data_IF_596585850847
#
_entry.id   IF_596585850847
#
_cell.length_a   1.000
_cell.length_b   1.000
_cell.length_c   1.000
_cell.angle_alpha   90.00
_cell.angle_beta   90.00
_cell.angle_gamma   90.00
#
_symmetry.space_group_name_H-M   'P 1'
#
loop_
_entity.id
_entity.type
_entity.pdbx_description
1 polymer ?
#
# COMPACT_ATOMS: atom_id res chain seq x y z
N UNK A 1 -4.89 9.08 -16.21
CA UNK A 1 -4.73 10.48 -15.83
C UNK A 1 -2.67 9.82 -15.55
N UNK A 2 -2.38 11.53 -15.30
CA UNK A 2 -0.69 11.19 -14.67
C UNK A 2 -0.42 11.67 -13.50
N UNK A 3 0.40 10.72 -13.44
CA UNK A 3 1.33 10.61 -12.03
C UNK A 3 1.40 12.02 -11.36
N UNK A 4 1.59 12.99 -12.00
CA UNK A 4 1.77 14.29 -11.65
C UNK A 4 0.41 15.02 -11.12
N UNK A 5 -0.57 14.86 -12.27
CA UNK A 5 -1.61 15.38 -11.84
C UNK A 5 -2.34 14.89 -10.12
N UNK A 6 -1.93 13.97 -10.02
CA UNK A 6 -2.42 13.13 -8.90
C UNK A 6 -1.67 13.65 -7.57
N UNK A 7 -0.21 13.92 -7.80
CA UNK A 7 0.44 14.81 -6.84
C UNK A 7 0.02 15.98 -6.39
N UNK A 8 0.14 16.44 -8.23
CA UNK A 8 -0.60 18.33 -7.89
C UNK A 8 -1.86 18.40 -6.79
N UNK A 9 -2.98 17.73 -7.19
CA UNK A 9 -4.39 17.52 -6.22
C UNK A 9 -4.22 17.10 -5.46
N UNK A 10 -2.88 16.15 -4.62
CA UNK A 10 -2.79 15.71 -3.06
C UNK A 10 -1.94 16.20 -2.45
N UNK A 11 -1.46 17.33 -3.40
CA UNK A 11 0.23 17.50 -2.63
C UNK A 11 -0.23 18.75 -1.66
N UNK A 12 -1.64 19.52 -1.82
CA UNK A 12 -2.33 20.35 -0.83
C UNK A 12 -2.19 19.90 0.87
N UNK A 13 -1.95 18.94 1.20
CA UNK A 13 -2.85 18.20 2.55
C UNK A 13 -1.95 16.98 3.14
N UNK A 14 -0.57 16.93 2.55
CA UNK A 14 0.14 15.97 3.47
C UNK A 14 2.03 16.14 3.35
N UNK A 15 1.62 16.11 4.79
CA UNK A 15 3.40 16.13 5.06
C UNK A 15 3.97 14.67 5.17
N UNK A 16 2.36 13.75 4.90
CA UNK A 16 2.82 11.98 5.32
C UNK A 16 2.39 11.52 4.94
N UNK A 17 2.67 11.74 3.39
CA UNK A 17 2.21 11.06 2.29
C UNK A 17 2.94 9.23 1.85
N UNK A 18 1.28 8.05 2.14
CA UNK A 18 2.03 6.87 1.72
C UNK A 18 0.73 6.88 1.22
N UNK A 19 0.76 6.85 -0.18
CA UNK A 19 -0.32 5.92 -0.74
C UNK A 19 0.53 4.75 -1.88
N UNK A 20 -0.86 3.88 -2.14
CA UNK A 20 -0.34 2.89 -3.20
C UNK A 20 -1.59 1.73 -3.08
N UNK A 21 -0.96 0.76 -3.83
CA UNK A 21 -2.30 -0.34 -3.16
C UNK A 21 -2.34 -1.11 -1.77
N UNK A 22 -3.62 -1.17 -1.26
CA UNK A 22 -3.11 -0.89 -0.06
C UNK A 22 -3.98 -2.81 0.18
N UNK A 23 -2.59 -3.08 1.16
CA UNK A 23 -2.95 -4.82 1.02
C UNK A 23 -3.10 -4.59 3.07
N UNK A 24 -3.61 -6.06 2.87
CA UNK A 24 -3.81 -6.27 4.36
C UNK A 24 -3.03 -7.55 4.76
N UNK A 25 -2.23 -7.79 6.39
CA UNK A 25 -1.43 -8.62 6.34
C UNK A 25 -2.62 -10.00 6.84
N UNK A 26 -2.92 -11.29 5.73
CA UNK A 26 -3.31 -11.98 5.87
C UNK A 26 -5.01 -12.20 6.03
N UNK A 27 -5.26 -10.94 5.46
CA UNK A 27 -6.81 -10.67 5.14
C UNK A 27 -7.82 -10.47 6.43
N UNK A 28 -7.39 -9.94 7.72
CA UNK A 28 -7.42 -9.67 9.12
C UNK A 28 -7.11 -8.52 9.51
N UNK A 29 -7.64 -8.07 10.58
CA UNK A 29 -7.51 -6.65 10.93
C UNK A 29 -6.68 -6.45 11.83
N UNK A 30 -5.41 -6.91 10.73
CA UNK A 30 -3.98 -6.80 10.98
C UNK A 30 -3.35 -5.38 10.21
N UNK A 31 -1.93 -5.52 9.98
CA UNK A 31 -1.43 -4.53 10.17
C UNK A 31 -1.20 -3.99 8.34
N UNK A 32 -1.62 -3.15 7.96
CA UNK A 32 -2.10 -2.66 6.62
C UNK A 32 -0.68 -1.83 6.09
N UNK A 33 -0.37 -2.29 5.01
CA UNK A 33 0.65 -2.29 3.99
C UNK A 33 0.10 -1.50 2.62
N UNK A 34 1.31 -0.86 1.97
CA UNK A 34 1.18 -1.12 0.45
C UNK A 34 1.83 -2.14 -0.40
N UNK A 35 1.20 -2.21 -1.59
CA UNK A 35 2.15 -3.18 -2.55
C UNK A 35 3.39 -2.94 -3.19
N UNK A 36 4.60 -2.75 -2.48
CA UNK A 36 6.05 -2.44 -3.26
C UNK A 36 5.66 -3.15 -5.15
N UNK A 37 4.97 -4.19 -5.33
CA UNK A 37 4.86 -4.89 -6.71
C UNK A 37 3.90 -3.78 -7.53
N UNK A 38 3.22 -3.20 -6.94
CA UNK A 38 1.83 -1.72 -7.66
C UNK A 38 2.93 -0.39 -7.68
N UNK A 39 3.82 -0.53 -7.03
CA UNK A 39 4.65 0.72 -6.68
C UNK A 39 3.15 1.92 -5.32
N UNK A 40 4.03 2.66 -5.11
CA UNK A 40 3.56 3.63 -4.00
C UNK A 40 4.45 5.13 -4.29
N UNK A 41 3.71 6.01 -3.52
CA UNK A 41 3.93 7.16 -3.30
C UNK A 41 4.46 7.56 -1.56
N UNK A 42 5.92 7.80 -1.55
CA UNK A 42 6.02 8.35 -0.68
C UNK A 42 6.57 10.32 -0.50
N UNK A 43 5.85 10.67 0.43
CA UNK A 43 6.09 12.26 0.73
C UNK A 43 7.74 12.41 0.74
N UNK A 44 8.56 13.28 0.47
CA UNK A 44 9.78 13.91 0.88
C UNK A 44 10.38 13.65 2.41
N UNK A 45 9.31 14.07 3.36
CA UNK A 45 9.39 14.50 4.72
C UNK A 45 9.26 12.74 5.49
N UNK A 46 7.98 12.25 4.90
CA UNK A 46 8.08 10.58 5.37
C UNK A 46 9.20 9.90 5.23
N UNK A 47 9.99 10.35 3.69
CA UNK A 47 11.27 9.33 3.68
C UNK A 47 12.37 10.13 4.40
N UNK A 48 12.33 10.99 5.22
CA UNK A 48 13.52 11.72 5.62
C UNK A 48 13.29 11.05 7.30
N UNK A 49 12.18 10.93 7.95
CA UNK A 49 11.46 10.43 8.64
C UNK A 49 12.11 8.75 8.56
N UNK A 50 11.58 8.14 8.01
CA UNK A 50 12.23 6.79 7.99
C UNK A 50 13.79 6.40 8.08
N UNK A 51 14.89 7.52 6.79
CA UNK A 51 15.96 7.32 7.17
C UNK A 51 16.72 7.32 8.69
N UNK A 52 15.88 8.45 9.12
CA UNK A 52 16.27 9.00 10.52
C UNK A 52 16.23 7.73 11.52
N UNK A 53 15.01 6.64 11.80
CA UNK A 53 14.09 5.64 12.19
C UNK A 53 15.05 4.97 11.99
N UNK A 54 15.66 4.65 10.41
CA UNK A 54 16.56 3.74 10.08
C UNK A 54 18.39 4.13 11.17
N UNK A 55 18.51 4.64 10.73
CA UNK A 55 19.46 5.49 11.31
C UNK A 55 19.86 5.49 12.41
N UNK A 56 19.06 5.90 13.37
CA UNK A 56 18.82 5.79 14.97
C UNK A 56 18.32 4.29 15.77
N UNK A 57 18.13 3.44 14.84
CA UNK A 57 17.60 2.33 15.06
C UNK A 57 16.84 1.68 15.67
N UNK A 58 15.90 2.68 15.51
CA UNK A 58 14.17 3.18 15.84
C UNK A 58 13.19 2.03 15.07
N UNK A 59 13.88 1.76 13.95
CA UNK A 59 13.46 1.15 12.73
C UNK A 59 14.10 -0.25 12.54
N UNK A 60 13.32 -1.24 12.81
CA UNK A 60 14.26 -2.56 13.22
C UNK A 60 13.11 -4.06 12.78
N UNK A 61 13.62 -4.61 11.18
CA UNK A 61 12.43 -5.61 11.29
C UNK A 61 12.90 -6.94 12.03
N UNK A 62 12.32 -8.00 12.61
CA UNK A 62 12.62 -9.43 12.94
C UNK A 62 13.08 -10.02 12.12
N UNK A 63 13.62 -11.29 11.67
CA UNK A 63 14.19 -12.09 10.61
C UNK A 63 12.18 -12.18 9.71
N UNK A 64 11.63 -12.53 10.02
CA UNK A 64 10.13 -12.30 9.02
C UNK A 64 9.88 -11.25 8.55
N UNK A 65 9.93 -10.10 8.79
CA UNK A 65 9.76 -8.95 8.35
C UNK A 65 10.83 -8.21 7.65
N UNK A 66 12.38 -8.74 7.78
CA UNK A 66 13.40 -8.77 6.79
C UNK A 66 13.38 -9.40 5.33
N UNK A 67 12.21 -10.51 5.37
CA UNK A 67 11.99 -11.09 4.15
C UNK A 67 11.05 -10.70 3.34
N UNK A 68 10.17 -9.72 3.73
CA UNK A 68 8.97 -8.81 3.49
C UNK A 68 8.67 -7.53 3.41
N UNK A 69 9.78 -7.12 2.68
CA UNK A 69 10.51 -5.48 2.48
C UNK A 69 9.01 -4.92 2.76
N UNK A 70 7.75 -5.31 2.19
CA UNK A 70 6.67 -3.84 2.26
C UNK A 70 6.04 -4.31 3.91
N UNK A 71 6.34 -5.28 4.61
CA UNK A 71 5.91 -5.25 6.00
C UNK A 71 6.97 -4.62 6.78
N UNK A 72 7.66 -4.53 6.51
CA UNK A 72 9.31 -4.07 7.50
C UNK A 72 8.70 -2.05 7.02
N UNK A 73 8.61 -2.25 6.18
CA UNK A 73 8.18 -0.68 5.34
C UNK A 73 7.34 -0.39 6.50
N UNK A 74 5.88 -1.05 6.45
CA UNK A 74 4.78 -0.52 7.19
C UNK A 74 4.73 -0.58 8.88
N UNK A 75 5.64 -1.16 9.25
CA UNK A 75 6.17 -1.25 10.16
C UNK A 75 6.69 -0.03 10.82
N UNK A 76 7.59 0.17 10.00
CA UNK A 76 8.59 1.67 10.16
C UNK A 76 7.77 2.91 10.02
N UNK A 77 6.57 2.99 9.21
CA UNK A 77 6.46 4.16 8.46
C UNK A 77 5.17 4.23 9.19
N UNK A 78 4.02 3.35 10.40
CA UNK A 78 3.05 3.34 10.98
C UNK A 78 3.06 4.97 12.51
N UNK A 79 4.32 4.28 12.49
CA UNK A 79 4.95 5.94 13.67
C UNK A 79 4.39 7.12 13.33
N UNK A 80 4.63 7.26 12.07
CA UNK A 80 4.16 8.54 11.45
C UNK A 80 2.68 8.92 10.64
N UNK A 81 2.27 7.49 9.89
CA UNK A 81 1.77 7.48 9.12
C UNK A 81 0.58 6.17 8.72
N UNK A 82 0.03 6.43 8.07
CA UNK A 82 -0.95 5.13 7.95
C UNK A 82 -1.31 5.07 6.12
N UNK A 83 -0.92 4.01 5.88
CA UNK A 83 -1.33 3.46 4.33
C UNK A 83 -2.58 4.24 3.61
N UNK A 84 -2.35 4.78 2.74
CA UNK A 84 -3.46 5.59 1.75
C UNK A 84 -3.99 4.16 0.38
N UNK A 85 -5.08 3.65 0.17
CA UNK A 85 -5.15 3.36 -0.73
C UNK A 85 -5.31 4.24 -1.93
N UNK A 86 -4.25 4.09 -2.88
CA UNK A 86 -5.01 4.94 -4.47
C UNK A 86 -5.84 4.48 -5.19
N UNK A 87 -7.33 5.25 -4.88
CA UNK A 87 -7.96 5.05 -5.73
C UNK A 87 -8.49 5.96 -6.29
N UNK A 88 -9.26 5.21 -7.56
CA UNK A 88 -10.00 6.50 -8.48
C UNK A 88 -11.03 6.77 -8.24
N UNK A 89 -10.96 8.28 -8.09
CA UNK A 89 -12.17 8.97 -7.41
C UNK A 89 -13.91 8.93 -8.29
N UNK A 90 -14.05 8.06 -9.18
CA UNK A 90 -15.35 7.84 -9.69
C UNK A 90 -15.95 6.67 -9.17
N UNK A 91 -15.23 5.62 -9.05
CA UNK A 91 -15.32 4.34 -8.82
C UNK A 91 -14.86 3.56 -7.62
N UNK A 92 -13.96 4.13 -6.65
CA UNK A 92 -13.04 3.87 -5.85
C UNK A 92 -12.61 2.96 -6.01
N UNK A 93 -12.32 2.07 -7.03
CA UNK A 93 -11.39 1.17 -7.47
C UNK A 93 -9.70 1.35 -7.45
N UNK A 94 -8.90 0.45 -6.68
CA UNK A 94 -7.65 0.89 -6.95
C UNK A 94 -7.10 1.14 -7.94
N UNK A 95 -6.54 2.46 -8.36
CA UNK A 95 -5.69 2.49 -9.52
C UNK A 95 -4.44 2.14 -9.28
N UNK A 96 -3.78 1.34 -8.57
CA UNK A 96 -2.54 0.88 -9.01
C UNK A 96 -2.68 -0.63 -8.63
N UNK A 97 -2.33 -1.47 -9.68
CA UNK A 97 -2.44 -3.02 -10.07
C UNK A 97 -0.95 -3.59 -9.67
N UNK A 98 -1.36 -4.75 -8.67
CA UNK A 98 0.05 -5.00 -8.04
C UNK A 98 0.72 -6.48 -9.71
N UNK A 99 -0.32 -6.97 -10.58
CA UNK A 99 0.14 -7.10 -11.67
C UNK A 99 0.34 -6.33 -12.85
N UNK A 100 0.86 -6.14 -13.59
CA UNK A 100 1.41 -5.28 -15.21
C UNK A 100 0.13 -5.95 -16.14
N UNK A 101 -0.62 -5.08 -17.01
CA UNK A 101 -1.22 -5.38 -17.94
C UNK A 101 -0.92 -7.18 -18.67
N UNK A 102 0.10 -7.74 -19.03
CA UNK A 102 0.17 -8.64 -19.86
C UNK A 102 -0.32 -9.82 -18.75
N UNK A 103 -0.10 -9.96 -17.49
CA UNK A 103 -0.44 -10.91 -16.39
C UNK A 103 -1.95 -10.73 -16.03
N UNK A 104 -2.83 -9.95 -16.17
CA UNK A 104 -4.35 -9.69 -16.08
C UNK A 104 -4.73 -10.13 -17.70
N UNK A 105 -4.02 -9.85 -18.56
CA UNK A 105 -4.86 -10.66 -19.79
C UNK A 105 -5.10 -12.53 -19.70
N UNK A 106 -2.90 -12.47 -19.66
CA UNK A 106 -3.33 -13.50 -19.58
C UNK A 106 -3.83 -14.64 -18.64
N UNK A 107 -4.35 -14.18 -17.56
CA UNK A 107 -5.13 -15.31 -16.39
C UNK A 107 -3.94 -15.60 -15.70
N UNK A 108 -2.81 -16.00 -15.74
CA UNK A 108 -1.92 -16.39 -14.94
C UNK A 108 -1.57 -15.44 -13.75
N UNK A 109 -2.30 -15.33 -12.77
CA UNK A 109 -2.67 -14.34 -11.65
C UNK A 109 -2.18 -15.34 -10.40
N UNK A 110 -1.18 -15.29 -9.59
CA UNK A 110 -0.51 -16.14 -8.46
C UNK A 110 -1.88 -16.61 -7.66
N UNK A 111 -1.96 -17.29 -6.98
CA UNK A 111 -2.91 -17.99 -6.26
C UNK A 111 -3.39 -17.40 -5.15
N UNK A 112 -2.09 -16.67 -4.69
CA UNK A 112 -2.30 -15.93 -3.32
C UNK A 112 -2.92 -14.75 -3.40
N UNK A 113 -2.90 -14.13 -4.78
CA UNK A 113 -3.49 -12.85 -5.20
C UNK A 113 -5.37 -13.38 -5.65
N UNK A 114 -5.47 -14.52 -6.48
CA UNK A 114 -6.52 -14.95 -6.13
C UNK A 114 -7.48 -15.32 -4.98
N UNK A 115 -7.08 -15.44 -4.30
CA UNK A 115 -6.97 -15.40 -2.95
C UNK A 115 -7.31 -14.33 -1.93
N UNK A 116 -6.64 -13.41 -2.20
CA UNK A 116 -6.47 -11.94 -1.86
C UNK A 116 -7.75 -11.26 -2.49
N UNK A 117 -7.98 -11.17 -3.73
CA UNK A 117 -9.03 -10.78 -3.89
C UNK A 117 -10.64 -10.86 -3.45
N UNK A 118 -10.42 -12.83 -3.55
CA UNK A 118 -11.67 -13.71 -2.93
C UNK A 118 -12.23 -13.29 -1.65
N UNK A 119 -11.19 -12.95 -0.31
CA UNK A 119 -10.86 -12.90 1.01
C UNK A 119 -11.45 -11.04 0.83
N UNK A 120 -10.84 -10.29 0.36
CA UNK A 120 -10.71 -8.99 0.04
C UNK A 120 -12.73 -8.09 -0.34
N UNK A 121 -12.78 -9.10 -1.27
CA UNK A 121 -14.22 -9.28 -1.61
C UNK A 121 -15.03 -9.39 -0.92
N UNK A 122 -15.06 -10.05 0.26
CA UNK A 122 -15.74 -10.47 1.29
C UNK A 122 -16.03 -9.07 2.35
N UNK A 123 -14.61 -8.29 1.91
CA UNK A 123 -15.34 -7.05 3.27
C UNK A 123 -16.23 -5.99 2.57
N UNK A 124 -15.96 -5.78 1.25
CA UNK A 124 -16.48 -4.57 0.25
C UNK A 124 -18.24 -4.90 0.08
N UNK A 125 -18.71 -5.81 1.04
CA UNK A 125 -20.82 -5.69 1.54
C UNK A 125 -20.89 -6.24 2.35
N UNK A 126 -20.90 -4.97 3.37
CA UNK A 126 -21.57 -5.22 4.53
C UNK A 126 -22.01 -3.40 5.21
N UNK A 127 -22.74 -2.85 4.15
CA UNK A 127 -22.74 -1.61 4.19
C UNK A 127 -23.61 -0.86 3.70
N UNK A 128 -24.92 -1.16 3.34
CA UNK A 128 -26.30 -1.00 2.97
C UNK A 128 -27.40 -1.70 3.60
N UNK A 129 -28.13 -1.10 4.61
CA UNK A 129 -29.86 -1.37 4.71
C UNK A 129 -29.88 -2.39 5.50
#
# INVERSE_FOLDING_TARGET
ENLRCFVDSHAAHSSSMWFGHKLRENGQRGSAFVSGAAGYLLSRELIGRLLNAIGDGSCQGTTRERSQPGLLLAKCLRKFTEPVELEDPLSHSPMLHVYGPVRLISGEVDSWWQKYRQNAGVATQSGVA
#
